data_IF_328832267848
#
_entry.id   IF_328832267848
#
_cell.length_a   1.000
_cell.length_b   1.000
_cell.length_c   1.000
_cell.angle_alpha   90.00
_cell.angle_beta   90.00
_cell.angle_gamma   90.00
#
_symmetry.space_group_name_H-M   'P 1'
#
loop_
_entity.id
_entity.type
_entity.pdbx_description
1 polymer ?
2 non-polymer ?
3 water ?
#
# COMPACT_ATOMS: atom_id res chain seq x y z
N UNK A 26 -25.08 -10.01 -10.38
CA UNK A 26 -25.20 -11.34 -9.81
C UNK A 26 -25.08 -11.30 -8.29
N UNK A 27 -25.64 -12.33 -7.66
CA UNK A 27 -25.63 -12.44 -6.21
C UNK A 27 -26.55 -13.59 -5.80
N UNK A 28 -26.21 -14.26 -4.72
CA UNK A 28 -27.01 -15.39 -4.26
C UNK A 28 -26.55 -15.71 -2.84
N UNK A 29 -27.30 -16.59 -2.18
CA UNK A 29 -27.02 -16.90 -0.79
C UNK A 29 -26.42 -18.28 -0.58
N UNK A 30 -26.44 -19.16 -1.58
CA UNK A 30 -25.90 -20.50 -1.38
C UNK A 30 -25.95 -21.38 -2.64
N UNK A 31 -24.98 -21.25 -3.55
CA UNK A 31 -24.84 -22.18 -4.66
C UNK A 31 -23.85 -21.66 -5.70
N UNK A 32 -23.16 -22.59 -6.37
CA UNK A 32 -22.18 -22.26 -7.41
C UNK A 32 -21.48 -23.53 -7.92
N UNK A 33 -20.74 -23.44 -9.02
CA UNK A 33 -20.10 -24.63 -9.61
C UNK A 33 -18.97 -24.21 -10.56
N UNK A 34 -18.20 -25.20 -11.01
CA UNK A 34 -17.06 -24.94 -11.90
C UNK A 34 -16.73 -26.18 -12.72
N UNK A 35 -15.54 -26.22 -13.30
CA UNK A 35 -15.20 -27.30 -14.23
C UNK A 35 -14.79 -28.55 -13.47
N UNK A 36 -13.72 -28.46 -12.68
CA UNK A 36 -13.32 -29.56 -11.81
C UNK A 36 -13.90 -29.48 -10.40
N UNK A 37 -14.13 -28.27 -9.90
CA UNK A 37 -14.58 -28.04 -8.54
C UNK A 37 -15.93 -27.35 -8.53
N UNK A 38 -16.56 -27.32 -7.36
CA UNK A 38 -17.82 -26.62 -7.15
C UNK A 38 -17.81 -25.97 -5.77
N UNK A 39 -18.44 -24.80 -5.67
CA UNK A 39 -18.34 -23.97 -4.47
C UNK A 39 -19.73 -23.52 -4.03
N UNK A 40 -19.98 -23.62 -2.72
CA UNK A 40 -21.15 -23.01 -2.08
C UNK A 40 -20.72 -21.74 -1.37
N UNK A 41 -21.59 -20.72 -1.42
CA UNK A 41 -21.30 -19.46 -0.75
C UNK A 41 -21.85 -19.53 0.68
N UNK A 42 -21.18 -18.84 1.59
CA UNK A 42 -21.54 -18.82 2.99
C UNK A 42 -21.86 -17.43 3.50
N UNK A 43 -20.96 -16.47 3.25
CA UNK A 43 -21.11 -15.11 3.74
C UNK A 43 -20.53 -14.15 2.71
N UNK A 44 -21.00 -12.90 2.77
CA UNK A 44 -20.47 -11.86 1.90
C UNK A 44 -19.20 -11.29 2.49
N UNK A 45 -18.24 -10.98 1.61
CA UNK A 45 -16.96 -10.42 2.02
C UNK A 45 -16.73 -9.01 1.49
N UNK A 46 -17.50 -8.58 0.49
CA UNK A 46 -17.32 -7.25 -0.07
C UNK A 46 -18.23 -7.07 -1.26
N UNK A 47 -18.54 -5.81 -1.55
CA UNK A 47 -19.41 -5.49 -2.68
C UNK A 47 -19.23 -4.02 -3.02
N UNK A 48 -18.91 -3.74 -4.28
CA UNK A 48 -18.71 -2.37 -4.74
C UNK A 48 -18.43 -2.25 -6.22
N UNK A 49 -17.74 -1.17 -6.60
CA UNK A 49 -17.39 -0.95 -8.00
C UNK A 49 -16.55 -2.08 -8.56
N UNK A 50 -15.75 -2.71 -7.72
CA UNK A 50 -14.87 -3.77 -8.17
C UNK A 50 -15.62 -5.04 -8.55
N UNK A 51 -16.89 -5.15 -8.18
CA UNK A 51 -17.63 -6.38 -8.38
C UNK A 51 -18.18 -6.92 -7.08
N UNK A 52 -17.97 -8.20 -6.80
CA UNK A 52 -18.47 -8.82 -5.58
C UNK A 52 -17.56 -9.98 -5.22
N UNK A 53 -16.98 -9.93 -4.03
CA UNK A 53 -16.20 -11.03 -3.48
C UNK A 53 -17.06 -11.73 -2.44
N UNK A 54 -16.98 -13.06 -2.41
CA UNK A 54 -17.77 -13.86 -1.48
C UNK A 54 -16.91 -15.03 -1.01
N UNK A 55 -17.15 -15.45 0.23
CA UNK A 55 -16.44 -16.57 0.83
C UNK A 55 -17.26 -17.84 0.62
N UNK A 56 -16.60 -18.91 0.19
CA UNK A 56 -17.28 -20.14 -0.18
C UNK A 56 -16.58 -21.34 0.43
N UNK A 57 -17.26 -22.49 0.37
CA UNK A 57 -16.73 -23.76 0.85
C UNK A 57 -16.57 -24.70 -0.33
N UNK A 58 -15.35 -25.17 -0.54
CA UNK A 58 -15.04 -26.14 -1.59
C UNK A 58 -15.55 -27.49 -1.13
N UNK A 59 -16.70 -27.90 -1.64
CA UNK A 59 -17.34 -29.12 -1.16
C UNK A 59 -16.57 -30.35 -1.60
N UNK A 60 -16.50 -31.34 -0.71
CA UNK A 60 -15.61 -32.45 -0.86
C UNK A 60 -14.30 -32.32 -0.08
N UNK A 61 -13.99 -31.11 0.41
CA UNK A 61 -12.80 -30.86 1.20
C UNK A 61 -13.12 -30.07 2.46
N UNK A 62 -12.10 -29.49 3.09
CA UNK A 62 -12.28 -28.61 4.24
C UNK A 62 -11.67 -27.25 3.98
N UNK A 63 -11.49 -26.89 2.71
CA UNK A 63 -11.00 -25.56 2.35
C UNK A 63 -12.15 -24.58 2.27
N UNK A 64 -11.93 -23.38 2.83
CA UNK A 64 -12.74 -22.21 2.56
C UNK A 64 -11.95 -21.32 1.62
N UNK A 65 -12.59 -20.88 0.55
CA UNK A 65 -11.93 -20.06 -0.45
C UNK A 65 -12.69 -18.76 -0.64
N UNK A 66 -11.98 -17.75 -1.13
CA UNK A 66 -12.57 -16.50 -1.58
C UNK A 66 -12.67 -16.54 -3.10
N UNK A 67 -13.84 -16.20 -3.64
CA UNK A 67 -14.02 -16.08 -5.08
C UNK A 67 -14.71 -14.76 -5.38
N UNK A 68 -14.17 -14.06 -6.37
CA UNK A 68 -14.58 -12.72 -6.74
C UNK A 68 -15.27 -12.77 -8.10
N UNK A 69 -16.47 -12.23 -8.18
CA UNK A 69 -17.23 -12.20 -9.42
C UNK A 69 -17.15 -10.80 -10.02
N UNK A 70 -17.00 -10.74 -11.34
CA UNK A 70 -16.97 -9.50 -12.07
C UNK A 70 -18.31 -9.27 -12.76
N UNK A 71 -18.71 -8.01 -12.88
CA UNK A 71 -19.98 -7.68 -13.49
C UNK A 71 -19.94 -7.90 -15.00
N UNK A 72 -21.06 -8.37 -15.55
CA UNK A 72 -21.13 -8.85 -16.93
C UNK A 72 -21.66 -7.75 -17.84
N UNK A 73 -20.82 -6.74 -18.03
CA UNK A 73 -21.12 -5.67 -18.97
C UNK A 73 -19.97 -5.50 -19.93
N UNK A 74 -20.26 -5.30 -21.22
CA UNK A 74 -19.18 -5.27 -22.22
C UNK A 74 -18.20 -4.13 -22.04
N UNK A 75 -18.64 -2.96 -21.57
CA UNK A 75 -17.70 -1.85 -21.40
C UNK A 75 -16.63 -2.14 -20.35
N UNK A 76 -16.79 -3.21 -19.57
CA UNK A 76 -15.81 -3.66 -18.58
C UNK A 76 -15.14 -4.97 -19.03
N UNK A 77 -15.09 -5.20 -20.35
CA UNK A 77 -14.62 -6.48 -20.87
C UNK A 77 -13.13 -6.68 -20.64
N UNK A 78 -12.30 -5.86 -21.29
CA UNK A 78 -10.87 -6.08 -21.17
C UNK A 78 -10.31 -5.64 -19.83
N UNK A 79 -11.12 -5.00 -18.98
CA UNK A 79 -10.71 -4.81 -17.60
C UNK A 79 -10.64 -6.14 -16.84
N UNK A 80 -11.52 -7.07 -17.19
CA UNK A 80 -11.47 -8.41 -16.62
C UNK A 80 -10.48 -9.30 -17.34
N UNK A 81 -10.39 -9.15 -18.66
CA UNK A 81 -9.43 -9.94 -19.42
C UNK A 81 -8.00 -9.69 -18.95
N UNK A 82 -7.70 -8.45 -18.55
CA UNK A 82 -6.33 -8.11 -18.15
C UNK A 82 -6.01 -8.63 -16.76
N UNK A 83 -6.98 -8.65 -15.85
CA UNK A 83 -6.72 -9.17 -14.51
C UNK A 83 -6.43 -10.66 -14.54
N UNK A 84 -7.16 -11.41 -15.38
CA UNK A 84 -6.88 -12.83 -15.53
C UNK A 84 -5.53 -13.04 -16.22
N UNK A 85 -5.27 -12.26 -17.28
CA UNK A 85 -4.01 -12.37 -18.00
C UNK A 85 -2.82 -12.17 -17.09
N UNK A 86 -2.93 -11.29 -16.09
CA UNK A 86 -1.85 -11.09 -15.14
C UNK A 86 -1.87 -12.14 -14.04
N UNK A 87 -3.06 -12.58 -13.60
CA UNK A 87 -3.12 -13.66 -12.63
C UNK A 87 -2.48 -14.92 -13.18
N UNK A 88 -2.69 -15.22 -14.46
CA UNK A 88 -2.03 -16.36 -15.09
C UNK A 88 -0.51 -16.17 -15.11
N UNK A 89 -0.05 -15.01 -15.58
CA UNK A 89 1.37 -14.72 -15.58
C UNK A 89 1.96 -14.67 -14.17
N UNK A 90 1.11 -14.73 -13.14
CA UNK A 90 1.55 -14.75 -11.75
C UNK A 90 1.54 -16.13 -11.13
N UNK A 91 0.55 -16.97 -11.48
CA UNK A 91 0.58 -18.36 -11.04
C UNK A 91 1.81 -19.06 -11.61
N UNK A 92 2.03 -18.92 -12.91
CA UNK A 92 3.35 -19.20 -13.47
C UNK A 92 4.30 -18.09 -13.07
N UNK A 93 5.58 -18.43 -12.95
CA UNK A 93 6.60 -17.62 -12.28
C UNK A 93 6.43 -17.80 -10.77
N UNK A 94 5.42 -18.55 -10.34
CA UNK A 94 5.17 -18.86 -8.94
C UNK A 94 5.29 -17.63 -8.05
N UNK A 95 4.35 -16.69 -8.19
CA UNK A 95 4.26 -15.61 -7.22
C UNK A 95 3.92 -16.13 -5.84
N UNK A 96 3.25 -17.27 -5.75
CA UNK A 96 3.03 -17.93 -4.48
C UNK A 96 4.38 -18.13 -3.79
N UNK A 97 4.38 -17.96 -2.47
CA UNK A 97 5.59 -18.14 -1.67
C UNK A 97 6.49 -16.92 -1.84
N UNK A 98 6.14 -16.03 -2.78
CA UNK A 98 6.65 -14.66 -2.78
C UNK A 98 5.72 -13.71 -2.05
N UNK A 99 5.00 -14.20 -1.03
CA UNK A 99 4.13 -13.39 -0.19
C UNK A 99 2.99 -12.76 -0.99
N UNK A 100 2.48 -13.52 -1.96
CA UNK A 100 1.30 -13.15 -2.71
C UNK A 100 0.21 -14.17 -2.44
N UNK A 101 -1.05 -13.71 -2.53
CA UNK A 101 -2.17 -14.62 -2.43
C UNK A 101 -2.14 -15.59 -3.62
N UNK A 102 -2.55 -16.83 -3.38
CA UNK A 102 -2.54 -17.85 -4.41
C UNK A 102 -3.87 -17.88 -5.15
N UNK A 103 -3.81 -17.81 -6.47
CA UNK A 103 -5.00 -17.92 -7.32
C UNK A 103 -5.15 -19.38 -7.73
N UNK A 104 -6.23 -20.02 -7.27
CA UNK A 104 -6.42 -21.44 -7.56
C UNK A 104 -6.85 -21.64 -9.01
N UNK A 105 -8.12 -21.40 -9.34
CA UNK A 105 -8.59 -21.64 -10.70
C UNK A 105 -9.46 -20.46 -11.14
N UNK A 106 -10.09 -20.65 -12.30
CA UNK A 106 -10.88 -19.61 -12.94
C UNK A 106 -11.94 -20.29 -13.80
N UNK A 107 -13.12 -19.69 -13.86
CA UNK A 107 -14.26 -20.29 -14.55
C UNK A 107 -15.32 -19.20 -14.75
N UNK A 108 -16.52 -19.62 -15.13
CA UNK A 108 -17.63 -18.70 -15.34
C UNK A 108 -18.90 -19.28 -14.74
N UNK A 109 -19.86 -18.38 -14.46
CA UNK A 109 -21.09 -18.75 -13.78
C UNK A 109 -22.14 -17.69 -14.10
N UNK A 110 -23.17 -18.07 -14.85
CA UNK A 110 -24.23 -17.14 -15.24
C UNK A 110 -23.68 -16.00 -16.10
N UNK A 111 -22.68 -16.30 -16.92
CA UNK A 111 -22.06 -15.35 -17.83
C UNK A 111 -21.02 -14.48 -17.12
N UNK A 112 -21.12 -14.41 -15.79
CA UNK A 112 -20.12 -13.68 -15.03
C UNK A 112 -18.82 -14.49 -14.97
N UNK A 113 -17.75 -13.80 -14.61
CA UNK A 113 -16.43 -14.41 -14.51
C UNK A 113 -15.99 -14.44 -13.05
N UNK A 114 -15.44 -15.59 -12.63
CA UNK A 114 -15.09 -15.80 -11.24
C UNK A 114 -13.59 -16.10 -11.11
N UNK A 115 -13.06 -15.82 -9.93
CA UNK A 115 -11.65 -16.07 -9.62
C UNK A 115 -11.54 -16.63 -8.21
N UNK A 116 -10.88 -17.76 -8.07
CA UNK A 116 -10.77 -18.46 -6.79
C UNK A 116 -9.44 -18.10 -6.15
N UNK A 117 -9.50 -17.69 -4.87
CA UNK A 117 -8.33 -17.33 -4.08
C UNK A 117 -8.32 -18.13 -2.79
N UNK A 118 -7.12 -18.32 -2.24
CA UNK A 118 -6.98 -18.80 -0.87
C UNK A 118 -7.54 -17.77 0.10
N UNK A 119 -8.03 -18.26 1.23
CA UNK A 119 -8.69 -17.41 2.21
C UNK A 119 -7.68 -16.95 3.26
N UNK A 120 -7.56 -15.63 3.42
CA UNK A 120 -6.77 -15.01 4.46
C UNK A 120 -7.73 -14.42 5.49
N UNK A 121 -7.18 -14.10 6.66
CA UNK A 121 -8.05 -13.86 7.80
C UNK A 121 -8.37 -12.38 8.02
N UNK A 122 -7.36 -11.53 8.09
CA UNK A 122 -7.61 -10.16 8.56
C UNK A 122 -6.61 -9.22 7.89
N UNK A 123 -7.12 -8.11 7.37
CA UNK A 123 -6.33 -7.09 6.72
C UNK A 123 -5.93 -6.03 7.74
N UNK A 124 -4.85 -5.31 7.41
CA UNK A 124 -4.21 -4.42 8.37
C UNK A 124 -5.12 -3.27 8.81
N UNK A 125 -6.06 -2.85 7.97
CA UNK A 125 -6.99 -1.82 8.41
C UNK A 125 -7.83 -2.32 9.58
N UNK A 126 -8.56 -3.43 9.37
CA UNK A 126 -9.34 -4.01 10.45
C UNK A 126 -8.48 -4.42 11.64
N UNK A 127 -7.17 -4.59 11.44
CA UNK A 127 -6.30 -4.88 12.57
C UNK A 127 -5.99 -3.63 13.39
N UNK A 128 -5.69 -2.51 12.71
CA UNK A 128 -5.51 -1.25 13.41
C UNK A 128 -6.80 -0.83 14.10
N UNK A 129 -7.93 -0.96 13.41
CA UNK A 129 -9.22 -0.66 14.02
C UNK A 129 -9.47 -1.50 15.27
N UNK A 130 -8.92 -2.72 15.31
CA UNK A 130 -9.14 -3.60 16.45
C UNK A 130 -8.47 -3.06 17.71
N UNK A 131 -7.26 -2.52 17.57
CA UNK A 131 -6.52 -1.93 18.67
C UNK A 131 -6.85 -0.46 18.87
N UNK A 132 -8.01 -0.01 18.37
CA UNK A 132 -8.40 1.40 18.42
C UNK A 132 -7.31 2.27 17.80
N UNK A 133 -6.74 1.79 16.70
CA UNK A 133 -5.74 2.55 15.93
C UNK A 133 -4.52 2.88 16.78
N UNK A 134 -4.20 2.02 17.75
CA UNK A 134 -2.96 2.19 18.49
C UNK A 134 -1.78 2.09 17.52
N UNK A 135 -0.72 2.85 17.74
CA UNK A 135 0.48 2.69 16.90
C UNK A 135 1.07 1.30 17.07
N UNK A 136 1.55 0.73 15.97
CA UNK A 136 2.25 -0.54 16.11
C UNK A 136 3.73 -0.30 16.36
N UNK A 137 4.35 -1.06 17.25
CA UNK A 137 5.78 -0.87 17.53
C UNK A 137 6.63 -1.27 16.33
N UNK A 138 7.84 -0.70 16.29
CA UNK A 138 8.72 -0.93 15.15
C UNK A 138 9.14 -2.38 15.01
N UNK A 139 9.31 -3.09 16.12
CA UNK A 139 9.74 -4.49 16.05
C UNK A 139 8.76 -5.33 15.25
N UNK A 140 7.47 -5.02 15.36
CA UNK A 140 6.46 -5.77 14.61
C UNK A 140 6.39 -5.28 13.17
N UNK A 141 6.63 -4.00 12.93
CA UNK A 141 6.47 -3.45 11.58
C UNK A 141 7.50 -4.05 10.62
N UNK A 142 8.66 -4.49 11.13
CA UNK A 142 9.76 -4.86 10.24
C UNK A 142 9.41 -6.08 9.39
N UNK A 143 9.02 -7.22 9.95
CA UNK A 143 8.74 -8.39 9.10
C UNK A 143 7.66 -8.12 8.05
N UNK A 144 6.65 -7.32 8.38
CA UNK A 144 5.62 -6.99 7.42
C UNK A 144 6.22 -6.32 6.19
N UNK A 145 7.04 -5.29 6.42
CA UNK A 145 7.69 -4.59 5.31
C UNK A 145 8.53 -5.56 4.48
N UNK A 146 9.40 -6.32 5.14
CA UNK A 146 10.26 -7.26 4.41
C UNK A 146 9.44 -8.12 3.45
N UNK A 147 8.25 -8.56 3.87
CA UNK A 147 7.44 -9.41 3.01
C UNK A 147 6.84 -8.62 1.85
N UNK A 148 6.24 -7.45 2.15
CA UNK A 148 5.64 -6.63 1.10
C UNK A 148 6.70 -6.13 0.12
N UNK A 149 7.95 -6.04 0.56
CA UNK A 149 9.03 -5.67 -0.35
C UNK A 149 9.35 -6.82 -1.30
N UNK A 150 9.56 -8.03 -0.76
CA UNK A 150 9.82 -9.18 -1.61
C UNK A 150 8.69 -9.44 -2.58
N UNK A 151 7.45 -9.07 -2.21
CA UNK A 151 6.34 -9.23 -3.14
C UNK A 151 6.42 -8.23 -4.28
N UNK A 152 6.78 -6.98 -3.97
CA UNK A 152 6.97 -5.99 -5.02
C UNK A 152 8.20 -6.29 -5.86
N UNK A 153 9.26 -6.83 -5.23
CA UNK A 153 10.45 -7.19 -5.96
C UNK A 153 10.13 -8.17 -7.08
N UNK A 154 9.33 -9.20 -6.77
CA UNK A 154 8.92 -10.13 -7.81
C UNK A 154 8.11 -9.42 -8.89
N UNK A 155 7.31 -8.43 -8.51
CA UNK A 155 6.54 -7.70 -9.51
C UNK A 155 7.46 -6.99 -10.50
N UNK A 156 8.45 -6.26 -9.99
CA UNK A 156 9.33 -5.49 -10.87
C UNK A 156 10.11 -6.41 -11.80
N UNK A 157 10.56 -7.56 -11.29
CA UNK A 157 11.28 -8.51 -12.14
C UNK A 157 10.39 -9.07 -13.25
N UNK A 158 9.06 -9.00 -13.10
CA UNK A 158 8.16 -9.42 -14.16
C UNK A 158 7.57 -8.26 -14.94
N UNK A 159 7.69 -7.04 -14.42
CA UNK A 159 7.19 -5.85 -15.11
C UNK A 159 5.73 -5.54 -14.85
N UNK A 160 5.30 -5.59 -13.59
CA UNK A 160 3.91 -5.37 -13.23
C UNK A 160 3.80 -4.34 -12.14
N UNK A 161 2.67 -3.62 -12.12
CA UNK A 161 2.36 -2.62 -11.11
C UNK A 161 1.08 -3.04 -10.40
N UNK A 162 1.10 -3.01 -9.07
CA UNK A 162 -0.09 -3.41 -8.31
C UNK A 162 -1.18 -2.36 -8.44
N UNK A 163 -0.89 -1.12 -8.02
CA UNK A 163 -1.69 0.07 -8.25
C UNK A 163 -2.74 0.31 -7.17
N UNK A 164 -2.97 -0.63 -6.25
CA UNK A 164 -3.94 -0.39 -5.19
C UNK A 164 -3.39 -0.79 -3.82
N UNK A 165 -2.08 -0.78 -3.66
CA UNK A 165 -1.49 -1.15 -2.38
C UNK A 165 -1.99 -0.22 -1.29
N UNK A 166 -2.75 -0.75 -0.33
CA UNK A 166 -3.30 0.03 0.76
C UNK A 166 -3.54 -0.91 1.93
N UNK A 167 -3.80 -0.37 3.13
CA UNK A 167 -3.99 -1.24 4.30
C UNK A 167 -5.02 -2.32 4.08
N UNK A 168 -6.12 -1.99 3.39
CA UNK A 168 -7.17 -2.97 3.18
C UNK A 168 -6.71 -4.13 2.32
N UNK A 169 -5.65 -3.95 1.53
CA UNK A 169 -5.18 -4.96 0.59
C UNK A 169 -3.88 -5.61 1.06
N UNK A 170 -3.70 -5.74 2.37
CA UNK A 170 -2.57 -6.47 2.95
C UNK A 170 -3.12 -7.24 4.14
N UNK A 171 -2.96 -8.57 4.14
CA UNK A 171 -3.68 -9.40 5.08
C UNK A 171 -2.75 -10.38 5.79
N UNK A 172 -3.12 -10.70 7.03
CA UNK A 172 -2.41 -11.68 7.83
C UNK A 172 -2.91 -13.07 7.49
N UNK A 173 -2.01 -13.94 7.04
CA UNK A 173 -2.38 -15.32 6.73
C UNK A 173 -3.17 -15.92 7.89
N UNK A 174 -2.59 -15.88 9.09
CA UNK A 174 -3.23 -16.45 10.28
C UNK A 174 -2.65 -15.72 11.47
N UNK A 175 -3.32 -14.66 11.92
CA UNK A 175 -2.69 -13.78 12.92
C UNK A 175 -2.46 -14.45 14.26
N UNK A 176 -2.94 -15.68 14.45
CA UNK A 176 -2.79 -16.37 15.72
C UNK A 176 -1.83 -17.55 15.60
N UNK A 177 -1.93 -18.33 14.52
CA UNK A 177 -1.05 -19.47 14.28
C UNK A 177 0.22 -19.08 13.54
N UNK A 178 0.20 -18.00 12.77
CA UNK A 178 1.39 -17.44 12.11
C UNK A 178 1.40 -15.96 12.42
N UNK A 179 2.00 -15.57 13.55
CA UNK A 179 1.78 -14.21 14.09
C UNK A 179 1.95 -13.10 13.07
N UNK A 180 2.80 -13.26 12.05
CA UNK A 180 3.17 -12.09 11.25
C UNK A 180 3.23 -12.30 9.75
N UNK A 181 3.05 -13.52 9.24
CA UNK A 181 3.04 -13.68 7.79
C UNK A 181 1.88 -12.90 7.18
N UNK A 182 2.11 -12.36 5.99
CA UNK A 182 1.10 -11.58 5.28
C UNK A 182 1.21 -11.86 3.78
N UNK A 183 0.24 -11.35 3.05
CA UNK A 183 0.19 -11.48 1.60
C UNK A 183 -0.70 -10.37 1.06
N UNK A 184 -0.58 -10.11 -0.24
CA UNK A 184 -1.27 -9.01 -0.90
C UNK A 184 -2.49 -9.56 -1.60
N UNK A 185 -3.50 -8.72 -1.83
CA UNK A 185 -4.74 -9.31 -2.29
C UNK A 185 -5.67 -8.49 -3.18
N UNK A 186 -5.19 -7.44 -3.82
CA UNK A 186 -6.04 -6.80 -4.84
C UNK A 186 -5.26 -6.72 -6.13
N UNK A 187 -5.95 -6.96 -7.24
CA UNK A 187 -5.35 -6.87 -8.57
C UNK A 187 -6.25 -6.15 -9.57
N UNK A 188 -7.43 -5.72 -9.18
CA UNK A 188 -8.33 -5.01 -10.09
C UNK A 188 -7.74 -3.75 -10.68
N UNK A 189 -6.57 -3.31 -10.21
CA UNK A 189 -5.90 -2.12 -10.72
C UNK A 189 -4.56 -2.42 -11.38
N UNK A 190 -4.11 -3.68 -11.35
CA UNK A 190 -2.79 -4.01 -11.86
C UNK A 190 -2.71 -3.82 -13.37
N UNK A 191 -1.50 -3.54 -13.85
CA UNK A 191 -1.26 -3.31 -15.26
C UNK A 191 0.22 -3.52 -15.55
N UNK A 192 0.53 -3.76 -16.82
CA UNK A 192 1.91 -3.87 -17.25
C UNK A 192 2.53 -2.49 -17.40
N UNK A 193 3.85 -2.45 -17.54
CA UNK A 193 4.55 -1.17 -17.65
C UNK A 193 4.47 -0.58 -19.05
N UNK A 194 3.73 -1.21 -19.97
CA UNK A 194 3.60 -0.67 -21.31
C UNK A 194 2.92 0.70 -21.29
N UNK A 195 2.10 0.97 -20.27
CA UNK A 195 1.44 2.27 -20.16
C UNK A 195 2.46 3.35 -19.79
N UNK A 196 2.36 4.49 -20.48
CA UNK A 196 3.15 5.67 -20.14
C UNK A 196 2.27 6.90 -19.95
N UNK A 197 0.97 6.69 -19.79
CA UNK A 197 0.03 7.85 -19.67
C UNK A 197 -1.03 7.54 -18.61
N UNK A 198 -1.38 8.52 -17.79
CA UNK A 198 -2.49 8.30 -16.82
C UNK A 198 -3.67 9.19 -17.20
N UNK A 199 -4.83 8.60 -17.47
CA UNK A 199 -6.02 9.38 -17.90
C UNK A 199 -6.83 9.78 -16.67
N UNK A 200 -6.96 8.89 -15.70
CA UNK A 200 -7.81 9.17 -14.52
C UNK A 200 -7.19 8.57 -13.25
N UNK A 201 -7.93 8.61 -12.14
CA UNK A 201 -7.44 8.17 -10.82
C UNK A 201 -7.15 6.66 -10.87
N UNK A 202 -6.12 6.21 -10.16
CA UNK A 202 -5.75 4.80 -10.17
C UNK A 202 -5.10 4.31 -8.88
N UNK A 203 -5.48 4.92 -7.75
CA UNK A 203 -5.03 4.45 -6.45
C UNK A 203 -6.04 4.89 -5.41
N UNK A 204 -5.87 4.35 -4.20
CA UNK A 204 -6.63 4.84 -3.06
C UNK A 204 -5.98 6.12 -2.57
N UNK A 205 -6.80 7.16 -2.38
CA UNK A 205 -6.27 8.53 -2.33
C UNK A 205 -5.13 8.65 -1.32
N UNK A 206 -5.35 8.22 -0.08
CA UNK A 206 -4.35 8.36 0.97
C UNK A 206 -3.00 7.78 0.58
N UNK A 207 -2.94 6.94 -0.46
CA UNK A 207 -1.71 6.28 -0.86
C UNK A 207 -1.38 6.50 -2.32
N UNK A 208 -2.14 7.36 -3.01
CA UNK A 208 -1.84 7.72 -4.39
C UNK A 208 -0.53 8.48 -4.47
N UNK A 209 0.36 8.03 -5.36
CA UNK A 209 1.67 8.63 -5.49
C UNK A 209 1.59 9.98 -6.19
N UNK A 210 2.62 10.82 -6.03
CA UNK A 210 2.60 12.12 -6.70
C UNK A 210 2.48 12.03 -8.23
N UNK A 211 2.99 10.96 -8.83
CA UNK A 211 2.88 10.82 -10.28
C UNK A 211 1.42 10.79 -10.72
N UNK A 212 0.56 10.13 -9.96
CA UNK A 212 -0.85 10.02 -10.31
C UNK A 212 -1.58 11.34 -10.07
N UNK A 213 -1.23 12.05 -8.99
CA UNK A 213 -1.96 13.25 -8.64
C UNK A 213 -1.66 14.37 -9.62
N UNK A 214 -0.40 14.49 -10.04
CA UNK A 214 0.02 15.54 -10.96
C UNK A 214 -0.16 15.16 -12.41
N UNK A 215 0.00 13.88 -12.77
CA UNK A 215 -0.22 13.45 -14.13
C UNK A 215 1.03 13.38 -14.97
N UNK A 216 1.91 12.42 -14.66
CA UNK A 216 3.15 12.20 -15.36
C UNK A 216 3.26 10.75 -15.79
N UNK A 217 4.22 10.40 -16.65
CA UNK A 217 4.48 9.00 -16.95
C UNK A 217 4.84 8.22 -15.69
N UNK A 218 4.00 7.30 -15.28
CA UNK A 218 4.19 6.64 -14.00
C UNK A 218 4.83 5.27 -14.19
N UNK A 219 5.62 4.88 -13.21
CA UNK A 219 6.34 3.63 -13.25
C UNK A 219 5.83 2.76 -12.10
N UNK A 220 6.59 1.70 -11.77
CA UNK A 220 6.21 0.86 -10.63
C UNK A 220 6.46 1.56 -9.31
N UNK A 221 7.22 2.66 -9.30
CA UNK A 221 7.42 3.41 -8.07
C UNK A 221 6.10 3.79 -7.41
N UNK A 222 5.04 3.91 -8.21
CA UNK A 222 3.71 4.29 -7.73
C UNK A 222 3.34 3.48 -6.50
N UNK A 223 3.69 2.19 -6.50
CA UNK A 223 3.37 1.33 -5.37
C UNK A 223 4.31 1.59 -4.19
N UNK A 224 5.59 1.82 -4.48
CA UNK A 224 6.54 2.08 -3.41
C UNK A 224 6.12 3.28 -2.56
N UNK A 225 5.50 4.28 -3.19
CA UNK A 225 4.88 5.37 -2.43
C UNK A 225 3.79 4.82 -1.52
N UNK A 226 2.86 4.06 -2.10
CA UNK A 226 1.81 3.44 -1.31
C UNK A 226 2.38 2.71 -0.11
N UNK A 227 3.51 2.04 -0.29
CA UNK A 227 4.15 1.35 0.83
C UNK A 227 4.68 2.34 1.86
N UNK A 228 5.10 3.52 1.42
CA UNK A 228 5.52 4.54 2.36
C UNK A 228 4.39 4.97 3.29
N UNK A 229 3.22 5.26 2.72
CA UNK A 229 2.11 5.68 3.56
C UNK A 229 1.61 4.54 4.43
N UNK A 230 1.85 3.30 4.00
CA UNK A 230 1.36 2.16 4.77
C UNK A 230 2.18 1.96 6.02
N UNK A 231 3.49 1.85 5.87
CA UNK A 231 4.35 1.69 7.04
C UNK A 231 4.27 2.91 7.93
N UNK A 232 4.18 4.10 7.33
CA UNK A 232 3.92 5.32 8.11
C UNK A 232 2.62 5.19 8.88
N UNK A 233 1.54 4.78 8.21
CA UNK A 233 0.27 4.60 8.89
C UNK A 233 0.38 3.60 10.03
N UNK A 234 1.16 2.54 9.82
CA UNK A 234 1.29 1.51 10.85
C UNK A 234 2.04 2.02 12.08
N UNK A 235 3.00 2.93 11.88
CA UNK A 235 3.76 3.47 13.02
C UNK A 235 2.99 4.57 13.74
N UNK A 236 2.40 5.50 12.99
CA UNK A 236 1.61 6.56 13.60
C UNK A 236 0.27 6.04 14.10
N UNK A 237 -0.26 4.99 13.47
CA UNK A 237 -1.60 4.54 13.73
C UNK A 237 -2.69 5.27 12.97
N UNK A 238 -2.32 6.17 12.08
CA UNK A 238 -3.27 6.99 11.34
C UNK A 238 -2.69 7.30 9.96
N UNK A 239 -3.53 7.63 8.99
CA UNK A 239 -3.02 7.95 7.65
C UNK A 239 -2.04 9.12 7.71
N UNK A 240 -0.89 8.93 7.07
CA UNK A 240 0.09 10.01 7.02
C UNK A 240 -0.49 11.25 6.36
N UNK A 241 -1.22 11.06 5.26
CA UNK A 241 -1.76 12.15 4.47
C UNK A 241 -3.24 11.87 4.22
N UNK A 242 -4.08 12.09 5.22
CA UNK A 242 -5.51 11.76 5.05
C UNK A 242 -6.28 12.81 4.26
N UNK A 243 -5.76 13.22 3.12
CA UNK A 243 -6.40 14.28 2.35
C UNK A 243 -7.83 13.99 1.96
N UNK A 244 -8.72 14.98 2.11
CA UNK A 244 -10.10 14.84 1.69
C UNK A 244 -10.28 14.90 0.18
N UNK A 245 -9.46 15.70 -0.51
CA UNK A 245 -9.45 15.79 -1.96
C UNK A 245 -8.02 15.71 -2.44
N UNK A 246 -7.84 15.56 -3.76
CA UNK A 246 -6.48 15.52 -4.31
C UNK A 246 -5.72 16.79 -3.98
N UNK A 247 -6.41 17.92 -3.84
CA UNK A 247 -5.75 19.16 -3.42
C UNK A 247 -5.17 19.01 -2.03
N UNK A 248 -6.03 18.76 -1.04
CA UNK A 248 -5.56 18.53 0.33
C UNK A 248 -4.39 17.56 0.36
N UNK A 249 -4.45 16.50 -0.47
CA UNK A 249 -3.39 15.50 -0.49
C UNK A 249 -2.04 16.14 -0.78
N UNK A 250 -1.87 16.70 -1.98
CA UNK A 250 -0.61 17.33 -2.35
C UNK A 250 -0.31 18.54 -1.48
N UNK A 251 -1.32 19.14 -0.86
CA UNK A 251 -1.05 20.19 0.13
C UNK A 251 -0.28 19.62 1.31
N UNK A 252 -0.81 18.55 1.91
CA UNK A 252 -0.12 17.93 3.03
C UNK A 252 1.28 17.48 2.64
N UNK A 253 1.44 17.00 1.41
CA UNK A 253 2.70 16.37 1.01
C UNK A 253 3.81 17.42 0.90
N UNK A 254 3.63 18.41 0.03
CA UNK A 254 4.63 19.45 -0.11
C UNK A 254 4.79 20.23 1.19
N UNK A 255 3.71 20.41 1.94
CA UNK A 255 3.80 21.11 3.22
C UNK A 255 4.74 20.38 4.17
N UNK A 256 4.82 19.05 4.07
CA UNK A 256 5.67 18.25 4.94
C UNK A 256 7.06 18.01 4.35
N UNK A 257 7.13 17.69 3.06
CA UNK A 257 8.37 17.21 2.44
C UNK A 257 8.99 18.22 1.50
N UNK A 258 8.38 19.37 1.33
CA UNK A 258 8.91 20.32 0.37
C UNK A 258 8.14 20.29 -0.92
N UNK A 259 7.99 21.47 -1.53
CA UNK A 259 7.27 21.62 -2.78
C UNK A 259 7.93 20.78 -3.87
N UNK A 260 7.15 20.17 -4.76
CA UNK A 260 7.73 19.35 -5.84
C UNK A 260 8.70 20.17 -6.68
N UNK A 261 9.39 19.46 -7.57
CA UNK A 261 10.41 20.07 -8.38
C UNK A 261 9.85 20.67 -9.67
N UNK A 262 10.49 21.77 -10.08
CA UNK A 262 9.99 22.52 -11.23
C UNK A 262 9.79 21.63 -12.45
N UNK A 263 10.76 20.75 -12.73
CA UNK A 263 10.65 19.90 -13.93
C UNK A 263 9.44 18.96 -13.83
N UNK A 264 9.09 18.53 -12.63
CA UNK A 264 7.93 17.65 -12.47
C UNK A 264 6.65 18.40 -12.76
N UNK A 265 6.45 19.55 -12.11
CA UNK A 265 5.22 20.33 -12.28
C UNK A 265 5.05 20.87 -13.69
N UNK A 266 6.13 21.01 -14.46
CA UNK A 266 6.00 21.58 -15.80
C UNK A 266 5.37 20.58 -16.76
N UNK A 267 5.67 19.28 -16.60
CA UNK A 267 5.16 18.27 -17.51
C UNK A 267 3.93 17.55 -16.96
N UNK A 268 3.50 17.90 -15.74
CA UNK A 268 2.29 17.31 -15.21
C UNK A 268 1.05 17.89 -15.88
N UNK A 269 0.10 17.01 -16.17
CA UNK A 269 -1.14 17.48 -16.81
C UNK A 269 -2.06 18.15 -15.80
N UNK A 270 -2.21 17.55 -14.62
CA UNK A 270 -3.10 18.06 -13.59
C UNK A 270 -2.46 19.09 -12.68
N UNK A 271 -1.19 19.44 -12.92
CA UNK A 271 -0.48 20.34 -12.02
C UNK A 271 -0.99 21.77 -12.11
N UNK A 272 -1.61 22.16 -13.23
CA UNK A 272 -2.27 23.45 -13.26
C UNK A 272 -3.43 23.53 -12.29
N UNK A 273 -3.97 22.38 -11.85
CA UNK A 273 -5.16 22.40 -11.02
C UNK A 273 -4.84 22.69 -9.56
N UNK A 274 -3.62 22.41 -9.11
CA UNK A 274 -3.24 22.58 -7.72
C UNK A 274 -2.15 23.63 -7.51
N UNK A 275 -1.38 23.99 -8.52
CA UNK A 275 -0.28 24.93 -8.37
C UNK A 275 -0.47 26.12 -9.28
N UNK A 276 0.28 27.19 -8.97
CA UNK A 276 0.24 28.42 -9.75
C UNK A 276 1.65 28.83 -10.11
N UNK A 277 1.79 29.46 -11.28
CA UNK A 277 3.10 29.82 -11.81
C UNK A 277 3.37 31.29 -11.50
N UNK A 278 3.74 31.55 -10.25
CA UNK A 278 4.16 32.88 -9.87
C UNK A 278 5.38 33.29 -10.68
N UNK A 279 5.25 34.35 -11.46
CA UNK A 279 6.38 34.98 -12.13
C UNK A 279 6.78 36.27 -11.41
N UNK A 280 6.70 36.26 -10.07
CA UNK A 280 7.07 37.41 -9.26
C UNK A 280 8.57 37.67 -9.35
N UNK A 281 8.97 38.86 -8.91
CA UNK A 281 10.39 39.19 -8.87
C UNK A 281 11.19 38.14 -8.13
N UNK A 282 10.60 37.52 -7.10
CA UNK A 282 11.27 36.52 -6.29
C UNK A 282 10.68 35.14 -6.55
N UNK A 283 10.80 34.65 -7.78
CA UNK A 283 10.13 33.41 -8.20
C UNK A 283 11.14 32.37 -8.64
N UNK A 284 10.99 31.16 -8.12
CA UNK A 284 11.64 29.99 -8.69
C UNK A 284 10.76 29.30 -9.72
N UNK A 285 9.58 29.86 -10.01
CA UNK A 285 8.74 29.42 -11.09
C UNK A 285 7.44 28.77 -10.68
N UNK A 286 7.27 28.44 -9.40
CA UNK A 286 6.10 27.67 -8.99
C UNK A 286 5.77 27.93 -7.53
N UNK A 287 4.48 28.06 -7.25
CA UNK A 287 3.99 28.20 -5.89
C UNK A 287 2.68 27.43 -5.75
N UNK A 288 2.47 26.87 -4.57
CA UNK A 288 1.23 26.16 -4.26
C UNK A 288 0.08 27.16 -4.15
N UNK A 289 -1.10 26.76 -4.61
CA UNK A 289 -2.28 27.62 -4.53
C UNK A 289 -2.73 27.73 -3.07
N UNK A 290 -2.85 28.96 -2.58
CA UNK A 290 -3.35 29.17 -1.23
C UNK A 290 -4.74 28.57 -1.08
N UNK A 291 -5.09 28.21 0.15
CA UNK A 291 -6.41 27.67 0.44
C UNK A 291 -7.50 28.60 -0.09
N UNK A 292 -7.40 29.90 0.21
CA UNK A 292 -8.41 30.84 -0.23
C UNK A 292 -8.58 30.81 -1.75
N UNK A 293 -7.48 30.67 -2.49
CA UNK A 293 -7.60 30.57 -3.94
C UNK A 293 -8.35 29.31 -4.34
N UNK A 294 -8.17 28.23 -3.58
CA UNK A 294 -8.88 26.99 -3.89
C UNK A 294 -10.36 27.08 -3.50
N UNK A 295 -10.65 27.60 -2.31
CA UNK A 295 -12.05 27.71 -1.90
C UNK A 295 -12.82 28.66 -2.81
N UNK A 296 -12.17 29.70 -3.32
CA UNK A 296 -12.82 30.62 -4.25
C UNK A 296 -13.00 30.00 -5.62
N UNK A 297 -12.18 29.03 -5.97
CA UNK A 297 -12.22 28.39 -7.29
C UNK A 297 -13.20 27.23 -7.32
N UNK A 298 -13.12 26.32 -6.35
CA UNK A 298 -13.95 25.12 -6.32
C UNK A 298 -15.19 25.26 -5.44
N UNK A 299 -15.16 26.12 -4.43
CA UNK A 299 -16.30 26.29 -3.54
C UNK A 299 -16.35 25.32 -2.38
N UNK A 300 -15.26 24.60 -2.10
CA UNK A 300 -15.21 23.58 -1.08
C UNK A 300 -14.24 24.02 0.02
N UNK A 301 -14.76 24.27 1.21
CA UNK A 301 -13.91 24.63 2.33
C UNK A 301 -13.04 23.44 2.74
N UNK A 302 -11.74 23.68 2.89
CA UNK A 302 -10.78 22.61 3.14
C UNK A 302 -10.62 22.41 4.65
N UNK A 303 -11.18 21.31 5.16
CA UNK A 303 -11.01 20.96 6.56
C UNK A 303 -9.69 20.24 6.77
N UNK A 304 -8.96 20.62 7.81
CA UNK A 304 -7.75 19.90 8.19
C UNK A 304 -8.11 18.49 8.65
N UNK A 305 -7.34 17.50 8.16
CA UNK A 305 -7.64 16.11 8.43
C UNK A 305 -6.51 15.32 9.07
N UNK A 306 -5.30 15.87 9.14
CA UNK A 306 -4.17 15.12 9.67
C UNK A 306 -4.27 15.00 11.18
N UNK A 307 -4.38 13.77 11.68
CA UNK A 307 -4.20 13.54 13.11
C UNK A 307 -2.77 13.86 13.52
N UNK A 308 -1.84 13.91 12.56
CA UNK A 308 -0.46 14.28 12.79
C UNK A 308 -0.05 15.29 11.73
N UNK A 309 0.60 16.37 12.15
CA UNK A 309 1.06 17.41 11.26
C UNK A 309 2.56 17.56 11.44
N UNK A 310 3.30 17.49 10.34
CA UNK A 310 4.75 17.48 10.37
C UNK A 310 5.32 18.61 9.54
N UNK A 311 6.35 19.27 10.07
CA UNK A 311 7.13 20.19 9.28
C UNK A 311 8.15 19.47 8.41
N UNK A 312 8.70 18.37 8.91
CA UNK A 312 9.66 17.56 8.19
C UNK A 312 9.35 16.10 8.43
N UNK A 313 9.94 15.25 7.59
CA UNK A 313 9.82 13.81 7.81
C UNK A 313 10.73 13.34 8.94
N UNK A 314 11.89 13.98 9.11
CA UNK A 314 12.70 13.71 10.30
C UNK A 314 11.89 13.93 11.57
N UNK A 315 10.93 14.85 11.53
CA UNK A 315 10.05 15.10 12.67
C UNK A 315 9.24 13.87 13.07
N UNK A 316 9.18 12.85 12.22
CA UNK A 316 8.39 11.67 12.54
C UNK A 316 9.04 10.86 13.66
N UNK A 317 10.36 10.95 13.80
CA UNK A 317 11.06 10.15 14.80
C UNK A 317 10.78 10.59 16.23
N UNK A 318 10.13 11.74 16.43
CA UNK A 318 9.87 12.27 17.76
C UNK A 318 8.40 12.18 18.15
N UNK A 319 7.70 11.17 17.65
CA UNK A 319 6.27 11.00 17.88
C UNK A 319 6.05 9.75 18.72
N UNK A 320 5.13 9.85 19.69
CA UNK A 320 4.83 8.74 20.59
C UNK A 320 6.07 8.30 21.35
N UNK A 321 6.66 9.24 22.08
CA UNK A 321 8.04 9.09 22.52
C UNK A 321 8.19 8.48 23.90
N UNK A 322 7.10 8.28 24.65
CA UNK A 322 7.19 7.63 25.96
C UNK A 322 7.16 6.13 25.74
N UNK A 323 8.19 5.42 26.26
CA UNK A 323 8.45 4.06 25.84
C UNK A 323 8.55 3.01 26.94
N UNK A 324 8.61 3.40 28.21
CA UNK A 324 8.79 2.44 29.30
C UNK A 324 10.09 1.65 29.19
N UNK A 325 10.99 2.05 28.30
CA UNK A 325 12.29 1.42 28.15
C UNK A 325 13.36 2.35 28.70
N UNK A 326 14.29 1.79 29.47
CA UNK A 326 15.43 2.55 29.97
C UNK A 326 16.69 1.73 29.76
N UNK A 327 17.82 2.42 29.74
CA UNK A 327 19.09 1.78 29.49
C UNK A 327 19.29 1.52 28.00
N UNK A 328 20.07 0.47 27.72
CA UNK A 328 20.42 0.15 26.34
C UNK A 328 19.19 -0.03 25.47
N UNK A 329 18.09 -0.53 26.04
CA UNK A 329 16.88 -0.72 25.26
C UNK A 329 16.45 0.57 24.57
N UNK A 330 16.57 1.70 25.27
CA UNK A 330 16.10 2.97 24.70
C UNK A 330 17.02 3.43 23.58
N UNK A 331 18.34 3.40 23.81
CA UNK A 331 19.28 3.83 22.77
C UNK A 331 19.07 3.04 21.48
N UNK A 332 18.83 1.73 21.60
CA UNK A 332 18.53 0.95 20.39
C UNK A 332 17.29 1.48 19.70
N UNK A 333 16.26 1.82 20.48
CA UNK A 333 15.02 2.33 19.89
C UNK A 333 15.25 3.68 19.22
N UNK A 334 16.06 4.55 19.82
CA UNK A 334 16.40 5.82 19.19
C UNK A 334 17.15 5.60 17.87
N UNK A 335 18.00 4.56 17.81
CA UNK A 335 18.69 4.28 16.57
C UNK A 335 17.79 3.59 15.55
N UNK A 336 16.81 2.81 16.04
CA UNK A 336 15.86 2.20 15.11
C UNK A 336 15.03 3.27 14.40
N UNK A 337 14.65 4.32 15.14
CA UNK A 337 13.87 5.40 14.56
C UNK A 337 14.68 6.21 13.55
N UNK A 338 15.94 6.51 13.88
CA UNK A 338 16.78 7.25 12.94
C UNK A 338 16.83 6.56 11.59
N UNK A 339 16.92 5.24 11.58
CA UNK A 339 16.95 4.49 10.33
C UNK A 339 15.55 4.30 9.73
N UNK A 340 14.50 4.42 10.54
CA UNK A 340 13.16 4.32 10.00
C UNK A 340 12.82 5.53 9.14
N UNK A 341 13.00 6.74 9.70
CA UNK A 341 12.78 7.95 8.91
C UNK A 341 13.70 7.97 7.71
N UNK A 342 14.94 7.49 7.88
CA UNK A 342 15.87 7.42 6.76
C UNK A 342 15.26 6.68 5.58
N UNK A 343 14.61 5.55 5.84
CA UNK A 343 13.97 4.79 4.78
C UNK A 343 12.65 5.45 4.34
N UNK A 344 11.84 5.90 5.30
CA UNK A 344 10.58 6.54 4.93
C UNK A 344 10.83 7.72 4.01
N UNK A 345 11.83 8.54 4.32
CA UNK A 345 12.22 9.62 3.42
C UNK A 345 12.60 9.07 2.04
N UNK A 346 13.36 7.98 2.01
CA UNK A 346 13.80 7.42 0.73
C UNK A 346 12.64 6.78 -0.02
N UNK A 347 11.64 6.25 0.68
CA UNK A 347 10.47 5.69 0.00
C UNK A 347 9.55 6.79 -0.51
N UNK A 348 9.49 7.94 0.17
CA UNK A 348 8.54 8.98 -0.13
C UNK A 348 9.16 10.15 -0.87
N UNK A 349 10.20 9.91 -1.65
CA UNK A 349 10.74 10.94 -2.50
C UNK A 349 9.69 11.43 -3.49
N UNK A 350 9.55 12.75 -3.61
CA UNK A 350 8.61 13.31 -4.57
C UNK A 350 8.93 12.78 -5.97
N UNK A 351 10.21 12.72 -6.31
CA UNK A 351 10.62 12.19 -7.60
C UNK A 351 10.30 10.71 -7.68
N UNK A 352 9.94 10.26 -8.90
CA UNK A 352 9.64 8.85 -9.10
C UNK A 352 10.91 8.02 -9.24
N UNK A 353 11.95 8.57 -9.87
CA UNK A 353 13.13 7.78 -10.19
C UNK A 353 14.05 7.66 -8.97
N UNK A 354 14.41 8.78 -8.34
CA UNK A 354 15.29 8.73 -7.18
C UNK A 354 14.72 7.89 -6.05
N UNK A 355 13.40 7.68 -6.03
CA UNK A 355 12.77 6.90 -4.98
C UNK A 355 13.37 5.50 -4.91
N UNK A 356 13.51 4.99 -3.69
CA UNK A 356 14.15 3.70 -3.48
C UNK A 356 13.31 2.58 -4.09
N UNK A 357 13.98 1.53 -4.55
CA UNK A 357 13.38 0.40 -5.24
C UNK A 357 13.26 -0.79 -4.32
N UNK A 358 12.34 -1.73 -4.63
CA UNK A 358 12.15 -2.88 -3.74
C UNK A 358 13.45 -3.59 -3.37
N UNK A 359 14.30 -3.91 -4.34
CA UNK A 359 15.54 -4.59 -4.02
C UNK A 359 16.38 -3.78 -3.04
N UNK A 360 16.36 -2.45 -3.16
CA UNK A 360 17.21 -1.61 -2.34
C UNK A 360 16.68 -1.44 -0.92
N UNK A 361 15.36 -1.52 -0.73
CA UNK A 361 14.81 -1.41 0.62
C UNK A 361 15.11 -2.67 1.42
N UNK A 362 15.04 -3.85 0.78
CA UNK A 362 15.42 -5.07 1.48
C UNK A 362 16.87 -5.02 1.94
N UNK A 363 17.67 -4.10 1.40
CA UNK A 363 19.06 -3.93 1.81
C UNK A 363 19.27 -2.76 2.75
N UNK A 364 18.29 -1.86 2.88
CA UNK A 364 18.44 -0.73 3.77
C UNK A 364 18.71 -1.21 5.19
N UNK A 365 19.50 -0.47 5.96
CA UNK A 365 19.86 -0.94 7.31
C UNK A 365 18.67 -1.29 8.17
N UNK A 366 17.49 -0.71 7.92
CA UNK A 366 16.37 -0.95 8.82
C UNK A 366 15.82 -2.37 8.67
N UNK A 367 15.68 -2.85 7.44
CA UNK A 367 15.30 -4.25 7.24
C UNK A 367 16.51 -5.16 7.50
N UNK A 368 17.69 -4.71 7.09
CA UNK A 368 18.91 -5.47 7.34
C UNK A 368 19.10 -5.72 8.83
N UNK A 369 19.01 -4.67 9.64
CA UNK A 369 19.22 -4.72 11.08
C UNK A 369 20.70 -4.68 11.44
N UNK A 370 21.56 -4.25 10.52
CA UNK A 370 22.97 -4.05 10.83
C UNK A 370 23.13 -3.24 12.11
N UNK A 371 22.53 -2.05 12.14
CA UNK A 371 22.71 -1.15 13.27
C UNK A 371 22.27 -1.77 14.59
N UNK A 372 21.54 -2.89 14.56
CA UNK A 372 21.14 -3.54 15.80
C UNK A 372 22.25 -4.42 16.37
N UNK A 373 23.13 -4.93 15.51
CA UNK A 373 24.23 -5.77 15.99
C UNK A 373 25.13 -5.01 16.97
N UNK A 374 25.19 -3.69 16.85
CA UNK A 374 26.06 -2.87 17.68
C UNK A 374 25.66 -2.92 19.15
N UNK A 375 24.57 -3.63 19.45
CA UNK A 375 23.99 -3.65 20.80
C UNK A 375 24.01 -5.07 21.34
N UNK A 376 25.06 -5.46 22.04
CA UNK A 376 25.09 -6.79 22.66
C UNK A 376 24.15 -6.88 23.86
N UNK A 377 23.66 -8.10 24.09
CA UNK A 377 22.73 -8.42 25.18
C UNK A 377 21.82 -7.27 25.55
N UNK A 378 21.10 -6.72 24.58
CA UNK A 378 19.98 -5.82 24.84
C UNK A 378 18.71 -6.64 24.71
N UNK A 379 17.93 -6.74 25.79
CA UNK A 379 16.74 -7.56 25.75
C UNK A 379 15.66 -7.00 24.84
N UNK A 380 15.78 -5.75 24.40
CA UNK A 380 14.88 -5.26 23.35
C UNK A 380 15.38 -5.68 21.97
N UNK A 381 16.70 -5.76 21.80
CA UNK A 381 17.24 -6.20 20.52
C UNK A 381 17.11 -7.71 20.37
N UNK A 382 17.35 -8.47 21.44
CA UNK A 382 17.16 -9.91 21.39
C UNK A 382 15.74 -10.28 20.97
N UNK A 383 14.77 -9.40 21.25
CA UNK A 383 13.39 -9.65 20.90
C UNK A 383 13.01 -9.11 19.52
N UNK A 384 13.82 -8.19 18.98
CA UNK A 384 13.61 -7.78 17.59
C UNK A 384 14.04 -8.89 16.63
N UNK A 385 15.26 -9.41 16.82
CA UNK A 385 15.73 -10.51 15.98
C UNK A 385 14.81 -11.72 16.07
N UNK A 386 14.33 -12.02 17.28
CA UNK A 386 13.40 -13.13 17.45
C UNK A 386 12.10 -12.94 16.69
N UNK A 387 11.84 -11.75 16.15
CA UNK A 387 10.63 -11.54 15.37
C UNK A 387 10.88 -11.82 13.88
N UNK A 388 12.08 -11.49 13.40
CA UNK A 388 12.43 -11.83 12.02
C UNK A 388 12.62 -13.32 11.85
N UNK A 389 13.34 -13.96 12.77
CA UNK A 389 13.55 -15.39 12.70
C UNK A 389 12.25 -16.16 12.83
N UNK A 390 11.30 -15.64 13.64
CA UNK A 390 10.01 -16.30 13.80
C UNK A 390 9.10 -16.10 12.58
N UNK A 391 9.46 -15.17 11.69
CA UNK A 391 8.67 -14.96 10.48
C UNK A 391 8.73 -16.17 9.55
N UNK A 392 9.84 -16.91 9.57
CA UNK A 392 9.97 -18.06 8.67
C UNK A 392 8.99 -19.16 9.06
N UNK A 393 8.76 -19.35 10.35
CA UNK A 393 7.83 -20.34 10.84
C UNK A 393 6.40 -19.79 10.88
X LIG B 1 -16.95 -6.31 6.79
X LIG B 1 -10.03 -12.72 1.65
X LIG B 1 -18.19 -5.48 6.51
X LIG B 1 -9.74 -11.79 -0.62
X LIG B 1 -8.89 -12.91 -0.85
X LIG B 1 -8.65 -13.87 0.14
X LIG B 1 -17.28 -7.69 6.33
X LIG B 1 -11.94 -9.14 3.98
X LIG B 1 -11.37 -10.15 3.19
X LIG B 1 -10.53 -9.49 -1.38
X LIG B 1 -9.72 -10.88 -3.20
X LIG B 1 -12.26 -10.72 5.76
X LIG B 1 -9.99 -10.71 -1.77
X LIG B 1 -12.41 -9.40 5.28
X LIG B 1 -10.52 -8.60 -3.71
X LIG B 1 -10.77 -8.47 -2.37
X LIG B 1 -10.00 -9.84 -4.10
X LIG B 1 -11.24 -11.50 3.73
X LIG B 1 -11.34 -6.53 -3.48
X LIG B 1 -15.17 -8.33 7.41
X LIG B 1 -15.08 -7.70 5.13
X LIG B 1 -16.66 -8.62 7.29
X LIG B 1 -16.60 -7.83 5.02
X LIG B 1 -11.87 -5.14 -3.60
X LIG B 1 -12.85 -7.36 -0.33
X LIG B 1 -10.45 -6.45 -0.08
X LIG B 1 -13.05 -8.39 6.21
X LIG B 1 -11.69 -6.57 -0.95
X LIG B 1 -11.70 -11.72 5.00
X LIG B 1 -9.21 -13.78 1.37
X LIG B 1 -10.87 -7.41 -4.47
X LIG B 1 -10.30 -11.72 0.65
X LIG B 1 -11.28 -7.21 -2.23
X LIG B 1 -14.52 -8.64 6.12
X LIG B 1 -10.64 -12.65 3.00
X LIG B 1 -9.76 -9.95 -5.47
X LIG B 1 -8.27 -13.11 -2.06
#
# INVERSE_FOLDING_TARGET
GNPVTVVTATTGSKQNCTTGEGDYQLVQHEVLCSMKNTYEVLDFLGRGTFGQVVKCWKRGTNEIVAIKILKNHPSYARQGQIEVSILARLSTENADEYNFVRAYECFQHRNHTCLVFEMLEQNLYDFLKQNKFSPLPLKVIRPILQQVATALKKLKSLGLIHADLKPENIMLVDPVRQPYRVKVIDFGSASHVSKTVCSTYLQSRYYRAPEIILGLPFCEAIDMWSLGCVIAELFLGWPLYPGALEYDQIRYISQTQGLPGEQLLNVGTKSTRFFCKETDMSHSGWRLKTLEEHEAETGMKSKEARKYIFNSLDDVAHVNTVMDLEGSDLLAEKADRREFVSLLKKMLLIDADLRITPAETLNHPFVNMKHLLDFPHSNHVKSCFHIMDICKSHLNSCDTNNHN
6ZV C1 C2 C3 C4 C5 C6 N2 C10 C C17 C21 C12 C16 C11 C19 C18 C20 C8 C23 C31 C35 C32 C34 C25 C27 C28 C14 C26 N N1 N24 N3 N22 N30 N7 F29 F15
#
